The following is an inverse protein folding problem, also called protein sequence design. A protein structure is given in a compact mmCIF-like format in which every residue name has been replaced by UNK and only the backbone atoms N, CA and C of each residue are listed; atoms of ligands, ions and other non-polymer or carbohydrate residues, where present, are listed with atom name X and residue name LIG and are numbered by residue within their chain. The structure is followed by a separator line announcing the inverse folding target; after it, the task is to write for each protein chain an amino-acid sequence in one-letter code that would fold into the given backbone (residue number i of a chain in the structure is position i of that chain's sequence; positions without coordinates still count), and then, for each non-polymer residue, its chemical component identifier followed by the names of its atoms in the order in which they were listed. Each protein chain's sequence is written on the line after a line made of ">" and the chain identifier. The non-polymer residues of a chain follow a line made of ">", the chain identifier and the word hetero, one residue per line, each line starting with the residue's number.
data_IF_023268241568
#
_entry.id   IF_023268241568
#
_cell.length_a   1.000
_cell.length_b   1.000
_cell.length_c   1.000
_cell.angle_alpha   90.00
_cell.angle_beta   90.00
_cell.angle_gamma   90.00
#
_symmetry.space_group_name_H-M   'P 1'
#
loop_
_entity.id
_entity.type
_entity.pdbx_description
1 polymer ?
#
# COMPACT_ATOMS: atom_id res chain seq x y z
N UNK A 1 -15.48 -8.75 -34.03
CA UNK A 1 -15.05 -6.99 -35.07
C UNK A 1 -14.78 -8.48 -36.24
N UNK A 2 -15.69 -8.80 -37.07
CA UNK A 2 -15.77 -9.70 -38.45
C UNK A 2 -14.78 -8.54 -39.99
N UNK A 3 -13.69 -9.04 -39.90
CA UNK A 3 -13.01 -8.51 -41.16
C UNK A 3 -13.29 -9.23 -42.55
N UNK A 4 -14.30 -9.02 -43.04
CA UNK A 4 -14.04 -9.69 -44.46
C UNK A 4 -13.34 -9.71 -45.45
N UNK A 5 -13.12 -10.86 -45.85
CA UNK A 5 -12.74 -11.11 -47.03
C UNK A 5 -13.63 -11.24 -48.24
N UNK A 6 -13.37 -9.92 -48.68
CA UNK A 6 -13.73 -9.65 -49.90
C UNK A 6 -12.97 -9.88 -51.23
N UNK A 7 -13.84 -10.42 -52.82
CA UNK A 7 -12.99 -10.08 -53.64
C UNK A 7 -11.75 -10.12 -54.44
N UNK A 8 -11.57 -11.68 -55.32
CA UNK A 8 -10.66 -11.89 -56.10
C UNK A 8 -11.68 -11.64 -57.04
N UNK A 9 -11.45 -10.21 -58.08
CA UNK A 9 -11.95 -9.80 -59.69
C UNK A 9 -10.62 -10.81 -59.92
N UNK A 10 -11.85 -11.75 -61.10
CA UNK A 10 -11.19 -11.91 -62.09
C UNK A 10 -11.68 -11.50 -63.30
N UNK A 11 -10.89 -10.35 -63.92
CA UNK A 11 -11.81 -9.56 -65.36
C UNK A 11 -10.57 -8.88 -66.11
N UNK A 12 -10.08 -9.66 -66.70
CA UNK A 12 -8.84 -8.89 -67.73
C UNK A 12 -8.84 -9.52 -69.35
N UNK A 13 -10.00 -9.14 -69.92
CA UNK A 13 -10.10 -9.12 -71.57
C UNK A 13 -8.99 -9.12 -72.42
N UNK A 14 -9.15 -10.62 -73.00
CA UNK A 14 -8.37 -10.75 -74.18
C UNK A 14 -9.19 -9.30 -75.55
N UNK A 15 -7.87 -8.96 -76.30
CA UNK A 15 -8.26 -8.63 -76.86
C UNK A 15 -7.04 -8.64 -78.35
N UNK A 16 -7.29 -9.04 -79.36
CA UNK A 16 -6.21 -10.13 -80.58
C UNK A 16 -6.52 -8.20 -81.43
N UNK A 17 -4.69 -8.57 -82.20
CA UNK A 17 -4.15 -8.04 -82.91
C UNK A 17 -4.11 -6.73 -83.46
N UNK A 18 -3.17 -5.80 -84.35
CA UNK A 18 -2.71 -6.72 -85.46
C UNK A 18 -1.29 -6.40 -85.58
N UNK A 19 -0.64 -7.47 -86.69
CA UNK A 19 0.80 -7.20 -86.88
C UNK A 19 1.13 -6.36 -87.75
N UNK A 20 2.71 -5.91 -87.59
CA UNK A 20 3.31 -5.81 -88.36
C UNK A 20 4.99 -5.50 -87.67
N UNK A 21 6.16 -5.26 -88.58
CA UNK A 21 6.59 -6.64 -89.74
C UNK A 21 7.93 -7.12 -89.19
N UNK A 22 8.72 -7.60 -89.96
CA UNK A 22 10.04 -8.36 -89.54
C UNK A 22 11.25 -6.87 -89.98
N UNK A 23 11.68 -6.69 -88.69
CA UNK A 23 12.69 -6.47 -88.59
C UNK A 23 13.97 -7.52 -88.55
N UNK A 24 14.56 -7.73 -89.20
CA UNK A 24 15.81 -9.01 -88.94
C UNK A 24 17.11 -8.47 -88.38
N UNK A 25 16.77 -8.13 -87.00
CA UNK A 25 17.88 -7.61 -86.47
C UNK A 25 17.98 -8.37 -85.13
N UNK A 26 18.97 -9.98 -84.68
CA UNK A 26 18.75 -10.90 -83.58
C UNK A 26 17.97 -10.67 -82.76
N UNK A 27 16.33 -12.05 -82.76
CA UNK A 27 15.17 -11.67 -81.95
C UNK A 27 15.92 -12.25 -80.19
N UNK A 28 17.17 -12.93 -80.63
CA UNK A 28 17.86 -13.68 -79.13
C UNK A 28 18.46 -12.67 -78.41
N UNK A 29 19.08 -11.55 -78.92
CA UNK A 29 19.34 -10.19 -77.85
C UNK A 29 18.49 -9.52 -77.19
N UNK A 30 17.79 -9.34 -78.26
CA UNK A 30 16.45 -7.75 -77.29
C UNK A 30 15.27 -9.00 -76.46
N UNK A 31 15.15 -10.03 -76.86
CA UNK A 31 14.71 -10.99 -75.76
C UNK A 31 15.20 -11.80 -74.30
N UNK A 32 16.41 -11.84 -74.67
CA UNK A 32 17.28 -11.42 -73.57
C UNK A 32 17.32 -10.40 -72.68
N UNK A 33 17.70 -8.68 -73.28
CA UNK A 33 17.51 -7.57 -72.40
C UNK A 33 16.10 -7.72 -71.59
N UNK A 34 15.25 -8.08 -72.47
CA UNK A 34 14.05 -7.81 -71.79
C UNK A 34 13.27 -8.82 -70.52
N UNK A 35 13.97 -10.28 -70.79
CA UNK A 35 14.14 -11.08 -69.69
C UNK A 35 15.30 -10.17 -68.51
N UNK A 36 16.53 -10.12 -69.26
CA UNK A 36 17.06 -9.25 -67.65
C UNK A 36 16.93 -7.78 -67.31
N UNK A 37 15.81 -7.17 -67.61
CA UNK A 37 15.16 -5.97 -67.43
C UNK A 37 13.55 -6.62 -66.43
N UNK A 38 13.29 -7.57 -67.08
CA UNK A 38 12.39 -8.26 -65.77
C UNK A 38 13.03 -8.72 -64.47
N UNK A 39 14.15 -9.74 -64.67
CA UNK A 39 14.39 -10.02 -63.50
C UNK A 39 14.95 -9.06 -62.52
N UNK A 40 15.74 -7.84 -63.14
CA UNK A 40 15.81 -6.73 -62.30
C UNK A 40 14.61 -6.13 -61.24
N UNK A 41 13.97 -6.11 -61.70
CA UNK A 41 13.21 -5.36 -61.21
C UNK A 41 12.01 -6.47 -60.08
N UNK A 42 11.71 -7.59 -60.53
CA UNK A 42 11.31 -8.83 -59.68
C UNK A 42 12.67 -8.96 -58.44
N UNK A 43 13.44 -8.35 -59.22
CA UNK A 43 14.65 -8.50 -57.73
C UNK A 43 14.20 -7.13 -56.94
N UNK A 44 14.42 -5.72 -57.07
CA UNK A 44 13.73 -5.30 -56.83
C UNK A 44 12.93 -4.86 -55.39
N UNK A 45 11.45 -5.50 -56.37
CA UNK A 45 10.07 -5.71 -55.76
C UNK A 45 10.36 -6.86 -54.74
N UNK A 46 10.92 -7.86 -54.63
CA UNK A 46 11.77 -8.50 -53.85
C UNK A 46 12.16 -7.89 -52.75
N UNK A 47 13.39 -7.61 -52.73
CA UNK A 47 14.39 -6.59 -51.75
C UNK A 47 13.49 -5.63 -50.79
N UNK A 48 12.71 -4.38 -51.72
CA UNK A 48 11.36 -4.13 -51.09
C UNK A 48 10.32 -4.76 -49.91
N UNK A 49 10.33 -6.12 -50.96
CA UNK A 49 9.09 -6.56 -49.72
C UNK A 49 9.93 -7.27 -48.07
N UNK A 50 11.24 -7.54 -48.91
CA UNK A 50 12.03 -7.86 -47.76
C UNK A 50 12.42 -6.86 -46.63
N UNK A 51 12.50 -5.37 -46.88
CA UNK A 51 12.69 -4.41 -46.26
C UNK A 51 11.34 -3.82 -45.52
N UNK A 52 10.38 -3.94 -46.19
CA UNK A 52 9.14 -3.64 -45.79
C UNK A 52 8.72 -4.71 -44.56
N UNK A 53 8.87 -5.73 -45.10
CA UNK A 53 8.68 -7.63 -44.30
C UNK A 53 10.22 -7.08 -42.63
N UNK A 54 10.94 -6.54 -42.80
CA UNK A 54 11.79 -6.08 -41.94
C UNK A 54 11.58 -5.16 -40.94
N UNK A 55 10.88 -4.02 -41.61
CA UNK A 55 10.71 -3.04 -40.55
C UNK A 55 8.91 -3.68 -40.03
N UNK A 56 8.12 -3.75 -40.58
CA UNK A 56 7.30 -4.65 -39.61
C UNK A 56 7.70 -5.63 -38.85
N UNK A 57 8.49 -5.95 -38.55
CA UNK A 57 8.93 -7.23 -37.46
C UNK A 57 10.00 -6.32 -36.49
N UNK A 58 10.35 -5.14 -36.90
CA UNK A 58 10.75 -4.32 -36.34
C UNK A 58 9.66 -3.61 -35.42
N UNK A 59 8.93 -2.80 -35.45
CA UNK A 59 7.63 -2.67 -34.83
C UNK A 59 6.88 -3.42 -34.44
N UNK A 60 7.10 -4.80 -34.75
CA UNK A 60 6.42 -5.64 -34.19
C UNK A 60 6.98 -5.85 -32.67
N UNK A 61 8.69 -6.31 -32.59
CA UNK A 61 9.10 -6.24 -31.35
C UNK A 61 9.17 -5.10 -30.68
N UNK A 62 8.90 -3.94 -31.48
CA UNK A 62 9.13 -2.59 -30.45
C UNK A 62 7.66 -2.66 -29.49
N UNK A 63 6.81 -2.81 -30.51
CA UNK A 63 5.44 -3.37 -29.57
C UNK A 63 4.85 -3.85 -28.33
N UNK A 64 5.76 -5.52 -28.99
CA UNK A 64 6.08 -6.44 -28.01
C UNK A 64 6.65 -6.08 -26.84
N UNK A 65 7.87 -5.57 -27.24
CA UNK A 65 8.66 -5.34 -25.99
C UNK A 65 7.48 -4.04 -25.17
N UNK A 66 7.21 -3.40 -25.22
CA UNK A 66 6.27 -2.52 -24.66
C UNK A 66 5.43 -3.12 -24.03
N UNK A 67 4.52 -3.66 -24.13
CA UNK A 67 3.82 -4.52 -23.65
C UNK A 67 4.31 -5.55 -22.54
N UNK A 68 5.20 -6.29 -22.86
CA UNK A 68 6.07 -7.16 -22.00
C UNK A 68 6.89 -6.15 -20.87
N UNK A 69 7.17 -5.13 -21.17
CA UNK A 69 7.40 -3.99 -19.82
C UNK A 69 5.95 -3.70 -19.17
N UNK A 70 5.00 -3.43 -20.16
CA UNK A 70 4.02 -2.70 -19.19
C UNK A 70 2.86 -4.22 -18.31
N UNK A 71 3.56 -5.51 -18.91
CA UNK A 71 2.70 -6.41 -17.75
C UNK A 71 4.12 -7.05 -17.07
N UNK A 72 5.15 -6.57 -17.09
CA UNK A 72 6.16 -6.34 -16.11
C UNK A 72 6.04 -5.84 -14.75
N UNK A 73 5.75 -4.21 -14.58
CA UNK A 73 5.08 -3.25 -13.73
C UNK A 73 3.60 -3.60 -13.66
N UNK A 74 3.21 -4.51 -13.94
CA UNK A 74 2.34 -4.73 -13.52
C UNK A 74 1.95 -5.91 -12.71
N UNK A 75 2.57 -6.87 -12.82
CA UNK A 75 2.97 -8.04 -12.12
C UNK A 75 3.96 -7.65 -10.86
N UNK A 76 4.88 -6.34 -10.69
CA UNK A 76 5.20 -6.06 -9.72
C UNK A 76 4.38 -5.06 -8.88
N UNK A 77 3.14 -4.68 -9.01
CA UNK A 77 2.20 -3.80 -8.33
C UNK A 77 1.32 -4.50 -8.01
N UNK A 78 1.37 -6.14 -8.58
CA UNK A 78 0.09 -7.13 -8.30
C UNK A 78 0.75 -7.89 -6.94
N UNK A 79 2.30 -7.94 -6.82
CA UNK A 79 3.09 -9.08 -5.70
C UNK A 79 3.24 -7.82 -4.68
N UNK A 80 3.67 -6.80 -5.02
CA UNK A 80 3.39 -5.59 -4.06
C UNK A 80 2.18 -5.69 -3.63
N UNK A 81 1.06 -5.87 -3.89
CA UNK A 81 -0.52 -5.73 -2.89
C UNK A 81 -0.58 -7.20 -2.52
N UNK A 82 -0.06 -7.95 -2.80
CA UNK A 82 -0.45 -9.53 -2.24
C UNK A 82 -0.09 -9.30 -1.02
N UNK A 83 1.56 -8.76 -1.00
CA UNK A 83 2.51 -8.68 0.26
C UNK A 83 2.20 -7.94 1.41
N UNK A 84 1.51 -6.71 0.61
CA UNK A 84 0.93 -5.75 1.42
C UNK A 84 -1.08 -5.74 2.09
N UNK A 85 -1.34 -6.63 1.54
CA UNK A 85 -2.99 -7.16 1.97
C UNK A 85 -2.41 -8.45 2.75
N UNK A 86 -1.74 -8.98 2.82
CA UNK A 86 -1.31 -10.39 3.69
C UNK A 86 -0.27 -9.90 5.49
N UNK A 87 0.63 -8.76 4.89
CA UNK A 87 0.77 -8.33 5.90
C UNK A 87 0.26 -7.42 6.85
N UNK A 88 -1.43 -7.15 6.42
CA UNK A 88 -2.19 -6.38 6.64
C UNK A 88 -3.30 -7.19 7.43
N UNK A 89 -3.32 -8.70 7.57
CA UNK A 89 -4.12 -9.57 7.77
C UNK A 89 -3.30 -9.95 8.44
N UNK A 90 -2.08 -10.24 8.91
CA UNK A 90 -1.21 -10.58 9.89
C UNK A 90 -1.42 -9.33 10.89
N UNK A 91 -0.73 -8.51 10.66
CA UNK A 91 -1.30 -6.87 11.62
C UNK A 91 -2.66 -6.92 12.15
N UNK A 92 -3.85 -6.97 11.33
CA UNK A 92 -5.24 -6.92 11.95
C UNK A 92 -5.45 -8.50 12.77
N UNK A 93 -4.10 -9.31 12.58
CA UNK A 93 -4.98 -10.35 13.86
C UNK A 93 -4.57 -10.35 15.15
N UNK A 94 -2.86 -9.53 14.96
CA UNK A 94 -2.22 -8.68 16.17
C UNK A 94 -3.36 -7.91 16.83
N UNK A 95 -3.62 -6.78 15.94
CA UNK A 95 -4.84 -5.56 16.92
C UNK A 95 -5.59 -6.26 17.13
N UNK A 96 -6.40 -7.48 16.08
CA UNK A 96 -7.84 -7.69 17.02
C UNK A 96 -7.45 -8.64 18.72
N UNK A 97 -6.18 -9.19 18.37
CA UNK A 97 -5.86 -10.23 19.91
C UNK A 97 -5.94 -8.70 20.63
N UNK A 98 -5.05 -8.13 20.41
CA UNK A 98 -5.08 -7.07 21.56
C UNK A 98 -6.30 -6.28 22.30
N UNK A 99 -7.22 -5.84 20.40
CA UNK A 99 -8.38 -5.28 21.48
C UNK A 99 -8.95 -6.59 22.03
N UNK A 100 -9.22 -7.38 21.80
CA UNK A 100 -9.67 -8.37 22.36
C UNK A 100 -9.67 -8.92 24.17
N UNK A 101 -8.01 -8.71 24.19
CA UNK A 101 -7.40 -9.11 25.20
C UNK A 101 -8.17 -7.64 26.12
N UNK A 102 -7.93 -6.49 25.83
CA UNK A 102 -8.55 -5.13 26.17
C UNK A 102 -9.49 -4.85 26.72
N UNK A 103 -10.68 -5.61 25.63
CA UNK A 103 -12.28 -5.53 25.41
C UNK A 103 -12.75 -7.21 26.37
N UNK A 104 -12.10 -8.03 26.77
CA UNK A 104 -11.74 -9.44 27.18
C UNK A 104 -11.71 -9.13 28.87
N UNK A 105 -11.39 -8.29 29.53
CA UNK A 105 -11.45 -8.00 30.54
C UNK A 105 -10.94 -9.70 31.81
N UNK A 106 -9.76 -9.63 31.18
CA UNK A 106 -9.09 -10.67 32.17
C UNK A 106 -8.09 -10.23 33.24
N UNK A 107 -9.69 -9.33 34.50
CA UNK A 107 -9.02 -8.79 35.46
C UNK A 107 -7.97 -10.27 36.27
N UNK A 108 -7.02 -9.99 37.06
CA UNK A 108 -5.92 -10.97 38.11
C UNK A 108 -6.63 -12.19 38.79
N UNK A 109 -7.65 -12.56 38.13
CA UNK A 109 -7.86 -13.85 39.31
C UNK A 109 -7.20 -14.85 39.59
N UNK A 110 -6.40 -14.26 40.65
CA UNK A 110 -5.46 -15.79 41.01
C UNK A 110 -5.92 -16.42 41.40
N UNK A 111 -6.28 -17.95 41.27
CA UNK A 111 -6.01 -19.27 42.01
C UNK A 111 -5.93 -20.39 40.66
N UNK A 112 -4.90 -20.91 40.86
CA UNK A 112 -5.43 -23.05 40.52
C UNK A 112 -5.52 -22.95 39.12
N UNK A 113 -4.88 -23.62 38.17
CA UNK A 113 -4.87 -24.72 37.12
C UNK A 113 -5.82 -25.36 37.56
N UNK A 114 -6.60 -26.67 37.61
CA UNK A 114 -6.48 -27.76 36.45
C UNK A 114 -7.02 -27.82 35.01
N UNK A 115 -6.53 -28.43 33.99
CA UNK A 115 -7.02 -29.39 32.70
C UNK A 115 -8.07 -28.74 31.60
N UNK A 116 -7.34 -29.07 30.34
CA UNK A 116 -8.03 -28.53 29.24
C UNK A 116 -8.72 -29.99 29.00
N UNK A 117 -10.12 -29.52 28.76
CA UNK A 117 -10.81 -30.44 28.09
C UNK A 117 -10.80 -30.03 26.27
N UNK A 118 -11.44 -31.37 26.07
CA UNK A 118 -11.45 -30.87 24.30
C UNK A 118 -12.67 -30.64 23.60
N UNK A 119 -12.80 -29.88 22.61
CA UNK A 119 -13.89 -29.16 22.21
C UNK A 119 -15.14 -30.38 21.38
N UNK A 120 -16.25 -30.09 22.64
CA UNK A 120 -17.76 -31.15 21.97
C UNK A 120 -18.04 -29.71 21.55
N UNK A 121 -18.70 -29.84 20.54
CA UNK A 121 -19.85 -29.50 19.56
C UNK A 121 -21.02 -29.20 20.01
N UNK A 122 -21.92 -28.19 20.83
CA UNK A 122 -23.02 -27.59 20.27
C UNK A 122 -23.29 -26.34 21.44
N UNK A 123 -23.75 -25.60 20.37
CA UNK A 123 -24.69 -24.58 21.44
C UNK A 123 -24.44 -23.16 21.95
N UNK A 124 -24.47 -22.39 20.62
CA UNK A 124 -24.92 -20.96 20.51
C UNK A 124 -24.20 -19.90 22.23
N UNK A 125 -23.63 -19.21 21.77
CA UNK A 125 -23.59 -17.45 22.55
C UNK A 125 -22.70 -16.63 21.67
N UNK A 126 -23.64 -15.35 21.80
CA UNK A 126 -22.99 -14.46 20.49
C UNK A 126 -21.65 -13.90 20.81
N UNK A 127 -21.07 -14.15 19.35
CA UNK A 127 -20.59 -13.32 18.86
C UNK A 127 -20.37 -12.26 18.24
N UNK A 128 -20.40 -10.93 19.12
CA UNK A 128 -20.73 -9.25 17.84
C UNK A 128 -20.15 -9.66 16.87
N UNK A 129 -20.61 -10.08 15.50
CA UNK A 129 -19.98 -10.01 14.14
C UNK A 129 -20.06 -8.35 13.85
N UNK A 130 -18.55 -8.12 13.27
CA UNK A 130 -18.80 -6.92 12.95
C UNK A 130 -19.43 -7.59 11.11
N UNK A 131 -20.55 -6.84 11.17
CA UNK A 131 -21.66 -7.21 10.23
C UNK A 131 -21.10 -5.98 9.26
N UNK A 132 -20.83 -6.10 8.08
CA UNK A 132 -20.95 -5.17 6.84
C UNK A 132 -22.15 -5.03 6.49
N UNK A 133 -22.17 -3.58 6.69
CA UNK A 133 -23.96 -3.14 6.25
C UNK A 133 -24.06 -3.27 4.71
N UNK A 134 -24.92 -4.43 4.46
CA UNK A 134 -25.37 -4.39 3.23
C UNK A 134 -26.91 -3.38 3.55
N UNK A 135 -26.72 -2.43 3.35
CA UNK A 135 -28.36 -1.85 3.42
C UNK A 135 -28.13 -1.37 1.44
N UNK A 136 -29.56 -1.74 1.42
CA UNK A 136 -29.87 -1.67 -0.31
C UNK A 136 -30.60 -0.51 -0.48
N UNK A 137 -30.81 0.45 -1.02
CA UNK A 137 -31.23 1.18 -1.78
C UNK A 137 -30.94 1.63 -3.25
N UNK A 138 -31.98 1.83 -3.98
CA UNK A 138 -32.14 1.01 -5.65
C UNK A 138 -31.14 2.34 -6.21
N UNK A 139 -30.30 1.94 -7.04
CA UNK A 139 -29.79 3.01 -7.79
C UNK A 139 -30.65 3.64 -8.86
N UNK A 140 -31.24 4.80 -9.55
CA UNK A 140 -31.48 5.39 -10.21
C UNK A 140 -30.95 4.96 -11.93
N UNK A 141 -31.48 4.54 -12.57
CA UNK A 141 -31.05 3.89 -14.19
C UNK A 141 -30.50 4.99 -14.57
N UNK A 142 -29.22 4.92 -15.04
CA UNK A 142 -28.91 5.75 -16.79
C UNK A 142 -28.17 4.51 -17.32
N UNK A 143 -28.39 4.41 -18.81
CA UNK A 143 -28.05 3.55 -19.97
C UNK A 143 -26.97 3.14 -20.48
N UNK A 144 -27.02 1.86 -21.53
CA UNK A 144 -25.81 1.10 -21.52
C UNK A 144 -25.28 1.45 -22.55
N UNK A 145 -24.13 1.32 -22.06
CA UNK A 145 -22.84 1.11 -23.08
C UNK A 145 -21.81 0.14 -23.07
N UNK A 146 -22.32 -1.08 -23.93
CA UNK A 146 -22.02 -2.17 -24.45
C UNK A 146 -20.17 -1.81 -24.35
N UNK A 147 -19.34 -3.11 -24.38
CA UNK A 147 -18.11 -3.06 -25.17
C UNK A 147 -16.79 -3.92 -24.04
N UNK A 148 -17.05 -5.43 -25.14
CA UNK A 148 -16.65 -6.15 -25.17
C UNK A 148 -16.06 -7.33 -23.82
N UNK A 149 -16.37 -8.28 -23.99
CA UNK A 149 -16.01 -9.60 -24.96
C UNK A 149 -14.92 -10.37 -24.87
N UNK A 150 -15.09 -11.26 -23.80
CA UNK A 150 -13.94 -12.52 -23.33
C UNK A 150 -13.66 -13.18 -24.30
N UNK A 151 -12.17 -13.64 -25.01
CA UNK A 151 -11.55 -14.48 -26.08
C UNK A 151 -11.77 -16.32 -25.72
N UNK A 152 -11.97 -17.00 -26.10
CA UNK A 152 -12.35 -17.97 -25.61
C UNK A 152 -11.03 -18.91 -25.69
N UNK A 153 -10.38 -19.71 -24.73
CA UNK A 153 -9.59 -20.61 -24.25
C UNK A 153 -8.80 -21.57 -25.34
N UNK A 154 -7.48 -21.61 -25.60
CA UNK A 154 -7.35 -22.41 -26.83
C UNK A 154 -7.22 -23.86 -25.91
N UNK A 155 -7.48 -24.86 -26.88
CA UNK A 155 -7.51 -26.57 -26.16
C UNK A 155 -5.85 -26.88 -26.06
N UNK A 156 -5.83 -27.97 -25.22
CA UNK A 156 -4.78 -29.09 -25.12
C UNK A 156 -4.21 -29.25 -26.06
N UNK A 157 -2.84 -29.29 -25.98
CA UNK A 157 -1.80 -30.32 -27.37
C UNK A 157 -0.56 -30.91 -26.34
N UNK A 158 -0.66 -32.19 -26.13
CA UNK A 158 0.31 -32.70 -25.73
C UNK A 158 2.22 -33.19 -26.26
N UNK A 159 2.65 -33.46 -25.57
CA UNK A 159 3.86 -34.22 -25.48
C UNK A 159 4.94 -33.90 -26.61
N UNK A 160 6.40 -32.99 -26.18
CA UNK A 160 7.48 -34.02 -26.07
C UNK A 160 8.21 -33.52 -24.95
N UNK A 161 9.08 -34.82 -24.94
CA UNK A 161 10.41 -34.84 -23.69
C UNK A 161 11.61 -33.92 -23.77
N UNK A 162 12.07 -33.36 -22.92
CA UNK A 162 13.56 -32.84 -23.05
C UNK A 162 13.59 -32.09 -22.04
N UNK A 163 14.14 -32.62 -20.52
CA UNK A 163 14.30 -32.47 -19.10
C UNK A 163 15.93 -32.78 -19.38
N UNK A 164 17.13 -31.59 -18.75
CA UNK A 164 18.18 -31.95 -18.33
C UNK A 164 17.81 -31.75 -17.01
N UNK A 165 17.92 -32.75 -16.05
CA UNK A 165 18.40 -32.41 -14.44
C UNK A 165 19.66 -31.62 -14.58
N UNK A 166 19.17 -30.45 -13.71
CA UNK A 166 19.68 -30.10 -12.44
C UNK A 166 19.93 -29.20 -11.35
N UNK A 167 20.20 -30.40 -10.77
CA UNK A 167 20.49 -30.49 -9.45
C UNK A 167 20.70 -29.06 -9.25
N UNK A 168 20.71 -28.33 -8.59
CA UNK A 168 21.07 -27.39 -7.24
C UNK A 168 20.42 -27.21 -6.26
N UNK A 169 20.32 -28.00 -5.27
CA UNK A 169 20.29 -27.96 -4.10
C UNK A 169 21.47 -28.00 -3.40
N UNK A 170 22.24 -26.61 -3.08
CA UNK A 170 22.79 -26.49 -2.31
C UNK A 170 23.25 -24.61 -2.09
N UNK A 171 22.78 -24.57 -0.69
CA UNK A 171 23.40 -23.45 -0.35
C UNK A 171 22.70 -22.08 1.10
N UNK A 172 21.69 -22.91 1.90
CA UNK A 172 21.20 -22.38 2.93
C UNK A 172 21.58 -23.36 4.10
N UNK A 173 23.25 -23.38 4.47
CA UNK A 173 23.99 -24.15 5.27
C UNK A 173 24.96 -23.33 5.36
N UNK A 174 25.37 -21.73 6.26
CA UNK A 174 26.40 -21.39 6.29
C UNK A 174 25.11 -19.27 7.05
N UNK A 175 24.18 -20.31 7.66
CA UNK A 175 23.88 -19.27 8.75
C UNK A 175 25.00 -19.62 9.98
N UNK A 176 25.58 -18.35 10.42
CA UNK A 176 26.30 -18.70 12.19
C UNK A 176 24.88 -19.09 12.89
N UNK A 177 24.72 -20.17 13.87
CA UNK A 177 23.83 -20.73 14.71
C UNK A 177 23.26 -19.52 15.56
N UNK A 178 22.59 -18.84 15.54
CA UNK A 178 21.71 -17.94 16.02
C UNK A 178 20.69 -18.96 17.25
N UNK A 179 21.20 -18.51 18.31
CA UNK A 179 20.33 -19.52 19.78
C UNK A 179 19.24 -19.76 20.12
N UNK A 180 18.90 -21.38 20.16
CA UNK A 180 17.82 -21.17 19.71
C UNK A 180 16.94 -20.51 21.16
N UNK A 181 16.23 -19.65 20.90
CA UNK A 181 14.83 -19.12 21.86
C UNK A 181 14.05 -20.41 22.30
N UNK A 182 14.16 -20.69 23.51
CA UNK A 182 12.83 -21.62 23.72
C UNK A 182 11.63 -20.74 23.81
N UNK A 183 10.53 -21.46 23.35
CA UNK A 183 8.99 -21.24 23.17
C UNK A 183 8.47 -21.80 24.71
N UNK A 184 9.01 -21.30 25.43
CA UNK A 184 8.14 -21.40 27.01
C UNK A 184 8.04 -19.76 27.26
N UNK A 185 6.45 -19.83 27.99
CA UNK A 185 6.06 -18.75 28.61
C UNK A 185 6.62 -17.04 28.51
N UNK A 186 5.73 -16.68 27.57
CA UNK A 186 6.07 -14.77 26.89
C UNK A 186 7.25 -14.26 28.41
N UNK A 187 8.53 -14.17 28.38
CA UNK A 187 8.66 -13.50 29.86
C UNK A 187 8.00 -11.95 29.80
N UNK A 188 8.34 -11.71 31.06
CA UNK A 188 7.68 -10.39 32.02
C UNK A 188 8.60 -9.28 31.07
N UNK A 189 7.62 -8.69 30.44
CA UNK A 189 8.32 -7.21 28.95
C UNK A 189 9.46 -6.46 30.26
N UNK A 190 10.98 -6.56 30.08
CA UNK A 190 12.02 -5.84 30.78
C UNK A 190 11.01 -4.39 31.23
N UNK A 191 11.81 -3.92 32.35
CA UNK A 191 11.38 -2.76 32.98
C UNK A 191 11.70 -1.45 31.56
N UNK A 192 10.12 -1.34 30.68
CA UNK A 192 10.69 -0.93 29.35
C UNK A 192 10.64 0.79 29.60
N UNK A 193 10.90 1.25 30.69
CA UNK A 193 10.68 2.92 30.59
C UNK A 193 11.71 3.29 31.67
N UNK A 194 12.43 3.83 31.25
CA UNK A 194 13.90 4.82 32.63
C UNK A 194 12.72 5.59 32.93
N UNK A 195 11.46 6.17 32.63
CA UNK A 195 10.40 7.03 33.28
C UNK A 195 9.09 6.48 34.25
N UNK A 196 9.07 5.81 35.32
CA UNK A 196 7.92 5.47 36.18
C UNK A 196 6.87 6.26 36.46
N UNK A 197 6.99 7.76 36.29
CA UNK A 197 5.59 8.32 35.77
C UNK A 197 4.96 7.92 34.62
N UNK A 198 5.88 7.44 33.59
CA UNK A 198 4.81 7.47 32.12
C UNK A 198 4.45 6.45 32.78
N UNK A 199 4.79 5.43 33.14
CA UNK A 199 4.21 3.38 33.10
C UNK A 199 3.09 3.75 34.47
N UNK A 200 3.05 4.75 35.46
CA UNK A 200 2.01 4.51 36.10
C UNK A 200 0.77 5.35 35.50
N UNK A 201 1.16 6.74 34.23
CA UNK A 201 0.07 6.93 33.56
C UNK A 201 -0.61 6.02 32.69
N UNK A 202 0.26 5.08 31.90
CA UNK A 202 0.04 3.82 30.90
C UNK A 202 -1.18 2.96 31.65
N UNK A 203 -0.48 2.67 33.09
CA UNK A 203 -1.43 1.82 33.79
C UNK A 203 -2.68 2.47 34.17
N UNK A 204 -3.14 3.11 34.34
CA UNK A 204 -3.93 4.18 34.72
C UNK A 204 -4.87 4.39 33.48
N UNK A 205 -4.44 4.48 32.16
CA UNK A 205 -4.84 4.77 30.90
C UNK A 205 -5.13 3.23 30.48
N UNK A 206 -5.00 2.11 30.67
CA UNK A 206 -4.93 0.51 30.47
C UNK A 206 -5.90 0.21 31.26
N UNK A 207 -6.46 0.73 32.27
CA UNK A 207 -7.69 0.52 33.64
C UNK A 207 -8.72 1.20 33.17
N UNK A 208 -8.53 2.56 32.61
CA UNK A 208 -10.13 2.95 32.07
C UNK A 208 -10.42 2.24 30.86
N UNK A 209 -11.59 1.98 30.66
CA UNK A 209 -12.36 1.44 29.39
C UNK A 209 -12.03 2.38 28.38
N UNK A 210 -11.91 1.98 26.97
CA UNK A 210 -11.02 2.56 25.73
C UNK A 210 -12.28 3.45 25.08
N UNK A 211 -12.69 4.56 25.78
CA UNK A 211 -12.94 5.85 25.63
C UNK A 211 -12.04 6.86 25.20
N UNK A 212 -13.04 7.90 24.50
CA UNK A 212 -12.34 8.98 23.31
C UNK A 212 -11.35 9.97 24.37
N UNK A 213 -11.01 9.40 25.40
CA UNK A 213 -10.62 10.18 26.83
C UNK A 213 -9.10 11.24 25.91
N UNK A 214 -9.07 12.77 26.70
CA UNK A 214 -7.43 13.32 25.55
C UNK A 214 -6.44 12.86 26.54
N UNK A 215 -5.50 12.50 25.63
CA UNK A 215 -4.32 12.57 26.17
C UNK A 215 -3.58 12.86 27.21
N UNK A 216 -3.55 12.17 28.62
CA UNK A 216 -2.98 12.78 29.64
C UNK A 216 -1.44 13.38 28.97
N UNK A 217 -1.88 15.02 29.73
CA UNK A 217 -0.73 15.58 29.52
C UNK A 217 0.88 14.93 30.22
N UNK A 218 0.71 14.36 30.91
CA UNK A 218 1.92 13.76 31.82
C UNK A 218 2.66 12.52 30.05
N UNK A 219 1.45 12.23 29.44
CA UNK A 219 2.36 11.59 28.84
C UNK A 219 3.07 11.80 27.41
N UNK A 220 1.98 12.80 27.24
CA UNK A 220 2.86 13.72 26.24
C UNK A 220 4.19 14.36 26.27
N UNK A 221 4.24 15.12 28.07
CA UNK A 221 5.42 15.73 28.25
C UNK A 221 6.43 14.38 28.64
N UNK A 222 5.97 12.95 28.85
CA UNK A 222 7.04 12.63 28.74
C UNK A 222 7.76 11.79 27.68
N UNK A 223 6.68 11.51 26.40
CA UNK A 223 7.02 11.45 25.24
C UNK A 223 8.07 12.37 24.66
N UNK A 224 8.03 13.68 24.64
CA UNK A 224 8.36 14.72 24.52
C UNK A 224 10.03 14.95 24.90
N UNK A 225 9.94 14.81 26.41
CA UNK A 225 11.45 14.75 26.75
C UNK A 225 12.32 13.25 26.30
N UNK A 226 11.72 12.38 26.32
CA UNK A 226 11.97 11.34 25.48
C UNK A 226 12.90 11.62 24.29
N UNK A 227 11.68 11.98 23.34
CA UNK A 227 12.24 11.97 21.95
C UNK A 227 13.50 13.65 21.57
N UNK A 228 13.06 14.04 23.13
CA UNK A 228 13.88 15.41 23.20
C UNK A 228 15.46 14.62 23.25
N UNK A 229 15.88 13.71 24.07
CA UNK A 229 17.27 13.42 25.12
C UNK A 229 17.36 12.56 23.60
N UNK A 230 16.71 11.65 22.76
CA UNK A 230 17.20 11.42 21.56
C UNK A 230 17.94 11.80 20.13
N UNK A 231 16.94 12.90 20.08
CA UNK A 231 17.20 14.00 18.86
C UNK A 231 18.60 14.51 19.70
N UNK A 232 19.11 14.93 20.70
CA UNK A 232 20.18 15.63 21.25
C UNK A 232 20.88 14.59 21.19
N UNK A 233 21.01 13.57 21.81
CA UNK A 233 22.33 12.27 21.43
C UNK A 233 22.41 11.92 19.98
N UNK A 234 21.67 12.08 18.98
CA UNK A 234 21.90 11.93 17.48
C UNK A 234 22.85 12.63 17.40
N UNK A 235 22.16 14.27 17.33
CA UNK A 235 23.16 15.20 17.19
C UNK A 235 24.67 15.32 17.88
N UNK A 236 24.71 15.33 18.87
CA UNK A 236 25.54 14.88 19.23
C UNK A 236 26.68 14.24 18.66
N UNK A 237 26.45 12.65 18.58
CA UNK A 237 26.99 11.19 17.76
C UNK A 237 27.04 11.93 16.32
N UNK A 238 26.54 12.78 15.36
CA UNK A 238 26.53 13.30 14.25
C UNK A 238 27.90 14.20 14.12
N UNK A 239 28.32 14.69 15.54
CA UNK A 239 29.57 16.02 15.40
C UNK A 239 30.44 14.87 16.14
N UNK A 240 30.64 13.70 16.42
CA UNK A 240 31.56 12.99 16.93
C UNK A 240 32.58 12.26 15.88
N UNK A 241 33.96 12.17 16.14
CA UNK A 241 34.79 11.44 14.74
C UNK A 241 35.38 10.61 15.77
N UNK A 242 35.82 9.75 14.80
CA UNK A 242 36.86 8.77 15.31
C UNK A 242 35.61 7.40 16.01
N UNK A 243 36.53 6.66 16.81
CA UNK A 243 35.64 5.70 17.41
C UNK A 243 34.74 5.41 18.46
N UNK A 244 35.10 7.24 19.46
CA UNK A 244 33.87 7.46 19.94
C UNK A 244 32.73 7.79 19.31
N UNK A 245 32.47 8.14 17.84
CA UNK A 245 31.09 8.34 17.13
C UNK A 245 30.15 7.21 17.04
N UNK A 246 31.04 5.77 17.05
CA UNK A 246 29.85 4.47 17.01
C UNK A 246 29.43 4.18 18.22
N UNK A 247 30.16 4.82 19.32
CA UNK A 247 30.10 4.36 21.00
C UNK A 247 28.36 5.32 21.03
N UNK A 248 28.77 6.71 20.61
CA UNK A 248 27.40 7.48 20.72
C UNK A 248 26.33 7.50 20.08
N UNK A 249 26.35 6.78 18.53
CA UNK A 249 25.69 6.19 17.59
C UNK A 249 24.70 5.26 18.07
N UNK A 250 25.28 4.44 19.04
CA UNK A 250 24.62 3.04 19.27
C UNK A 250 23.97 3.59 20.60
N UNK A 251 24.32 4.57 21.53
CA UNK A 251 23.61 5.09 22.31
C UNK A 251 22.25 6.44 21.64
N UNK A 252 23.05 6.56 21.07
CA UNK A 252 21.54 7.38 20.54
C UNK A 252 20.15 6.81 19.91
N UNK A 253 20.98 5.31 18.78
CA UNK A 253 19.68 4.31 18.97
C UNK A 253 19.34 3.66 20.32
N UNK A 254 19.88 3.38 21.13
CA UNK A 254 18.93 2.83 22.43
C UNK A 254 17.69 3.83 22.59
N UNK A 255 18.56 4.98 22.99
CA UNK A 255 17.46 6.09 23.15
C UNK A 255 16.03 6.14 22.07
N UNK A 256 16.65 5.89 20.78
CA UNK A 256 15.66 5.95 19.87
C UNK A 256 14.44 4.91 20.04
N UNK A 257 15.00 3.59 20.62
CA UNK A 257 14.25 2.56 20.51
C UNK A 257 13.55 2.75 21.66
N UNK A 258 13.96 3.88 22.85
CA UNK A 258 13.48 3.86 24.26
C UNK A 258 12.33 4.20 23.77
N UNK A 259 12.30 5.69 22.92
CA UNK A 259 11.47 6.32 22.57
C UNK A 259 10.18 5.99 22.12
N UNK A 260 10.59 5.23 20.73
CA UNK A 260 9.31 4.62 20.06
C UNK A 260 8.53 3.36 20.53
N UNK A 261 9.68 2.69 21.88
CA UNK A 261 8.85 1.82 22.54
C UNK A 261 7.69 2.49 23.26
N UNK A 262 8.02 3.65 24.33
CA UNK A 262 6.99 4.26 24.92
C UNK A 262 5.83 4.71 24.30
N UNK A 263 6.81 5.44 22.76
CA UNK A 263 5.21 5.82 21.65
C UNK A 263 4.67 4.95 21.28
N UNK A 264 4.70 3.50 20.91
CA UNK A 264 3.98 2.11 20.62
C UNK A 264 3.05 1.53 21.87
N UNK A 265 3.96 1.43 23.09
CA UNK A 265 3.36 0.91 24.29
C UNK A 265 1.70 2.18 24.81
N UNK A 266 2.24 3.82 24.91
CA UNK A 266 0.71 4.70 24.44
C UNK A 266 0.19 4.58 23.91
N UNK A 267 0.32 4.35 22.39
CA UNK A 267 -0.63 4.13 21.46
C UNK A 267 -1.29 2.86 21.98
N UNK A 268 -1.12 1.61 21.59
CA UNK A 268 -1.55 0.70 22.91
C UNK A 268 -2.79 0.93 23.84
N UNK A 269 -2.37 2.04 24.78
CA UNK A 269 -2.98 2.31 25.78
C UNK A 269 -4.03 3.68 25.57
N UNK A 270 -3.72 4.19 24.58
CA UNK A 270 -4.24 5.44 24.26
C UNK A 270 -4.75 5.11 22.46
N UNK A 271 -6.08 5.42 22.35
CA UNK A 271 -6.21 5.10 20.63
C UNK A 271 -5.96 6.59 20.12
N UNK A 272 -6.54 7.56 20.66
CA UNK A 272 -6.70 8.89 20.46
C UNK A 272 -4.92 9.46 20.49
N UNK A 273 -3.74 8.94 20.81
CA UNK A 273 -2.50 9.46 21.12
C UNK A 273 -2.03 9.56 19.69
N UNK A 274 -1.97 8.84 18.97
CA UNK A 274 -1.70 9.36 17.54
C UNK A 274 -2.24 9.97 16.83
N UNK A 275 -3.85 10.31 16.95
CA UNK A 275 -4.42 11.55 16.36
C UNK A 275 -3.48 12.76 16.63
N UNK A 276 -3.25 12.79 18.17
CA UNK A 276 -2.94 13.84 18.83
C UNK A 276 -1.27 14.08 18.45
N UNK A 277 -0.23 12.95 18.23
CA UNK A 277 1.12 12.93 17.99
C UNK A 277 1.82 13.64 16.59
N UNK A 278 0.47 13.24 15.52
CA UNK A 278 0.52 14.12 14.46
C UNK A 278 0.99 15.52 14.27
N UNK A 279 0.25 16.31 14.95
CA UNK A 279 0.20 17.79 14.94
C UNK A 279 0.96 18.54 16.38
N UNK A 280 1.44 17.72 17.53
CA UNK A 280 1.79 18.34 18.62
C UNK A 280 3.26 18.84 17.82
N UNK A 281 3.62 19.97 18.42
CA UNK A 281 5.37 20.31 18.36
C UNK A 281 5.33 20.41 19.92
N UNK A 282 6.47 19.23 20.02
CA UNK A 282 7.28 19.08 21.23
C UNK A 282 7.77 20.26 22.23
N UNK A 283 8.64 21.81 21.01
CA UNK A 283 9.10 22.30 21.99
C UNK A 283 7.83 23.04 22.57
N UNK A 284 7.02 23.59 22.03
CA UNK A 284 5.69 24.33 22.29
C UNK A 284 4.44 23.89 23.18
N UNK A 285 4.75 22.56 22.84
CA UNK A 285 3.24 21.50 23.69
C UNK A 285 1.86 21.69 22.84
N UNK A 286 2.08 22.97 21.50
CA UNK A 286 1.20 23.19 21.32
C UNK A 286 1.04 22.36 19.67
N UNK A 287 -0.87 22.34 19.36
CA UNK A 287 -1.26 21.47 18.35
C UNK A 287 -0.98 22.56 16.73
N UNK A 288 0.17 22.13 16.41
CA UNK A 288 0.45 22.99 15.28
C UNK A 288 0.89 22.20 14.02
N UNK A 289 0.15 22.67 12.68
CA UNK A 289 0.77 22.15 11.44
C UNK A 289 2.42 21.82 11.23
N UNK A 290 2.77 20.88 11.00
CA UNK A 290 3.63 20.72 10.68
C UNK A 290 4.23 21.96 8.99
N UNK A 291 5.29 22.38 9.09
CA UNK A 291 5.77 23.52 8.54
C UNK A 291 5.45 23.24 6.61
N UNK A 292 4.83 23.66 5.71
CA UNK A 292 5.48 23.09 4.36
C UNK A 292 6.40 22.50 3.68
N UNK A 293 6.50 21.33 3.43
CA UNK A 293 7.98 20.62 2.96
C UNK A 293 8.31 19.95 3.95
N UNK A 294 7.70 19.71 5.54
CA UNK A 294 8.31 19.63 6.22
C UNK A 294 8.91 17.90 5.99
N UNK A 295 8.12 17.25 5.91
CA UNK A 295 7.91 15.62 5.45
C UNK A 295 8.79 15.28 3.96
N UNK A 296 8.92 16.05 3.24
CA UNK A 296 10.00 15.99 2.33
C UNK A 296 11.20 16.27 2.90
N UNK A 297 11.78 17.40 3.42
CA UNK A 297 12.82 16.97 4.12
C UNK A 297 13.23 15.99 5.15
N UNK A 298 12.32 15.59 5.66
CA UNK A 298 12.72 14.45 6.86
C UNK A 298 12.29 13.37 5.92
N UNK A 299 12.04 13.15 4.64
CA UNK A 299 12.30 11.53 4.08
C UNK A 299 13.71 11.90 3.49
N UNK A 300 13.78 12.82 2.86
CA UNK A 300 15.62 13.06 2.12
C UNK A 300 16.61 13.29 3.13
N UNK A 301 15.99 13.99 4.63
CA UNK A 301 17.31 13.24 5.33
C UNK A 301 17.32 12.09 5.67
N UNK A 302 16.21 11.21 5.69
CA UNK A 302 16.05 9.30 5.98
C UNK A 302 17.07 8.75 4.61
N UNK A 303 17.77 9.94 3.34
CA UNK A 303 18.07 9.15 2.04
C UNK A 303 17.19 8.89 1.42
N UNK A 304 16.26 9.49 1.31
CA UNK A 304 14.99 9.96 0.27
C UNK A 304 14.38 8.38 0.02
N UNK A 305 14.50 8.24 -1.39
CA UNK A 305 14.26 6.69 -1.95
C UNK A 305 15.20 5.80 -2.52
N UNK A 306 16.30 6.17 -2.38
CA UNK A 306 17.61 5.34 -2.78
C UNK A 306 17.84 4.51 -1.18
N UNK A 307 17.68 4.92 0.09
CA UNK A 307 17.34 4.34 1.15
C UNK A 307 16.22 2.81 1.31
N UNK A 308 15.43 3.00 0.31
CA UNK A 308 14.82 2.09 0.07
C UNK A 308 15.10 0.81 -0.91
N UNK A 309 14.77 -0.69 -0.92
CA UNK A 309 14.95 -1.31 -1.61
C UNK A 309 13.85 -1.29 -2.83
N UNK A 310 14.01 -1.82 -4.12
CA UNK A 310 12.41 -1.38 -4.94
C UNK A 310 11.64 -2.11 -4.60
N UNK A 311 11.80 -3.24 -4.21
CA UNK A 311 10.26 -3.60 -3.63
C UNK A 311 9.81 -2.82 -2.07
N UNK A 312 10.44 -2.79 -1.48
CA UNK A 312 9.94 -1.61 -0.57
C UNK A 312 9.07 -0.64 -0.88
N UNK A 313 9.67 0.13 -1.97
CA UNK A 313 9.10 1.21 -2.76
C UNK A 313 7.89 1.05 -3.45
N UNK A 314 8.22 -0.42 -3.85
CA UNK A 314 6.40 -0.88 -4.69
C UNK A 314 6.00 -0.85 -3.21
N UNK A 315 6.32 -1.94 -2.22
CA UNK A 315 5.10 -2.22 -0.95
C UNK A 315 4.20 -0.81 -0.82
N UNK A 316 5.45 0.58 -0.63
CA UNK A 316 5.13 1.66 0.01
C UNK A 316 3.81 2.38 -1.03
N UNK A 317 4.26 2.18 -2.42
CA UNK A 317 3.55 2.90 -3.04
C UNK A 317 1.70 1.96 -3.24
N UNK A 318 2.02 0.62 -2.82
CA UNK A 318 0.88 -0.06 -3.14
C UNK A 318 -0.26 0.21 -1.96
N UNK A 319 0.83 0.20 -0.70
CA UNK A 319 -0.17 0.58 0.79
C UNK A 319 -0.52 1.86 0.54
N UNK A 320 0.03 3.10 0.33
CA UNK A 320 -0.61 4.46 0.11
C UNK A 320 -1.84 4.12 -0.98
N UNK A 321 -1.89 3.75 -2.26
CA UNK A 321 -2.83 3.19 -2.74
C UNK A 321 -3.88 2.82 -2.36
N UNK A 322 -4.05 1.85 -1.66
CA UNK A 322 -4.70 1.11 -0.70
C UNK A 322 -5.32 2.32 -0.03
N UNK A 323 -4.69 2.17 0.91
CA UNK A 323 -4.63 3.02 2.22
C UNK A 323 -5.51 4.55 1.44
N UNK A 324 -4.90 5.61 0.87
CA UNK A 324 -6.15 6.35 -0.21
C UNK A 324 -6.92 6.04 -0.67
N UNK A 325 -7.42 4.94 -1.30
CA UNK A 325 -8.70 4.33 -1.65
C UNK A 325 -9.82 4.26 -0.40
N UNK A 326 -9.27 3.49 0.54
CA UNK A 326 -9.72 3.12 1.58
C UNK A 326 -10.52 4.37 2.60
N UNK A 327 -9.76 5.83 2.59
CA UNK A 327 -9.46 6.72 3.33
C UNK A 327 -10.44 7.46 2.46
N UNK A 328 -10.14 7.51 1.10
CA UNK A 328 -11.52 8.24 0.42
C UNK A 328 -12.87 8.11 0.72
N UNK A 329 -13.04 6.65 0.83
CA UNK A 329 -14.55 5.53 1.13
C UNK A 329 -15.29 6.29 2.49
N UNK A 330 -14.13 6.21 3.22
CA UNK A 330 -14.42 6.75 4.31
C UNK A 330 -14.58 8.28 4.76
N UNK A 331 -13.98 8.81 3.94
CA UNK A 331 -13.95 10.43 4.03
C UNK A 331 -15.71 10.70 3.18
N UNK A 332 -15.99 9.97 2.08
CA UNK A 332 -17.22 10.08 1.62
C UNK A 332 -18.36 9.46 2.32
N UNK A 333 -18.33 8.32 3.36
CA UNK A 333 -19.23 8.15 4.36
C UNK A 333 -19.38 9.45 5.23
N UNK A 334 -18.16 9.79 6.06
CA UNK A 334 -18.08 10.73 6.83
C UNK A 334 -18.84 12.02 6.85
N UNK A 335 -18.97 12.54 5.25
CA UNK A 335 -19.30 13.32 4.94
C UNK A 335 -20.58 13.42 4.64
N UNK A 336 -21.09 12.24 4.30
CA UNK A 336 -22.90 12.13 4.02
C UNK A 336 -22.99 11.77 5.46
N UNK A 337 -22.59 11.40 6.64
CA UNK A 337 -22.96 11.42 8.17
C UNK A 337 -23.47 12.33 8.38
N UNK A 338 -22.33 13.87 8.03
CA UNK A 338 -22.06 14.83 8.58
C UNK A 338 -23.71 15.57 7.91
N UNK A 339 -23.98 15.62 6.98
CA UNK A 339 -24.87 16.14 5.76
C UNK A 339 -25.96 15.92 6.67
N UNK A 340 -26.45 14.71 6.42
CA UNK A 340 -27.52 14.00 7.50
C UNK A 340 -27.90 14.54 8.71
N UNK A 341 -26.75 14.43 9.80
CA UNK A 341 -26.87 15.38 11.08
C UNK A 341 -26.92 16.62 10.89
N UNK A 342 -26.38 17.83 9.79
CA UNK A 342 -26.90 18.87 9.59
C UNK A 342 -28.26 19.19 9.39
N UNK A 343 -29.21 17.80 8.19
CA UNK A 343 -30.04 18.34 8.07
C UNK A 343 -31.40 17.93 9.13
N UNK A 344 -30.94 17.00 10.08
CA UNK A 344 -32.06 16.66 10.97
C UNK A 344 -31.82 17.94 12.25
N UNK A 345 -30.54 18.83 12.48
CA UNK A 345 -30.81 20.30 13.13
C UNK A 345 -31.49 20.91 12.26
N UNK A 346 -31.30 21.29 11.22
CA UNK A 346 -31.58 22.57 10.07
C UNK A 346 -33.45 22.07 10.46
N UNK A 347 -33.88 20.27 10.46
CA UNK A 347 -35.09 20.47 10.55
C UNK A 347 -35.96 20.99 12.32
N UNK A 348 -35.55 20.81 13.11
CA UNK A 348 -35.39 21.19 14.60
C UNK A 348 -36.08 22.43 14.82
N UNK A 349 -36.68 23.22 13.74
CA UNK A 349 -37.26 24.57 14.64
C UNK A 349 -38.53 24.19 15.59
N UNK A 350 -38.45 25.40 16.55
CA UNK A 350 -39.52 24.86 17.80
C UNK A 350 -40.69 24.60 17.13
N UNK A 351 -41.38 23.91 16.84
CA UNK A 351 -43.18 23.79 16.55
C UNK A 351 -43.73 23.77 18.13
N UNK A 352 -44.13 25.24 18.36
CA UNK A 352 -44.75 25.33 19.82
C UNK A 352 -45.45 24.49 20.47
N UNK A 353 -45.70 23.69 21.30
CA UNK A 353 -46.43 22.97 21.85
C UNK A 353 -47.42 21.94 22.05
N UNK A 354 -46.48 20.76 21.27
CA UNK A 354 -47.04 19.30 21.29
C UNK A 354 -45.97 18.44 21.41
N UNK A 355 -45.93 17.14 22.23
CA UNK A 355 -44.67 16.31 22.00
C UNK A 355 -45.27 15.24 21.00
N UNK A 356 -44.64 15.47 19.63
CA UNK A 356 -44.49 14.79 18.23
C UNK A 356 -43.66 13.50 18.39
N UNK A 357 -44.17 12.62 18.23
CA UNK A 357 -42.97 11.14 18.01
C UNK A 357 -42.27 11.15 16.74
N UNK A 358 -42.63 12.22 16.17
CA UNK A 358 -40.86 12.61 15.42
C UNK A 358 -40.13 13.67 16.13
N UNK A 359 -39.86 13.72 17.00
CA UNK A 359 -38.76 14.04 17.48
C UNK A 359 -38.40 12.93 18.13
N UNK A 360 -38.52 12.13 19.01
CA UNK A 360 -38.43 10.90 19.59
C UNK A 360 -37.48 10.42 18.67
N UNK A 361 -38.05 10.03 17.30
CA UNK A 361 -37.11 9.14 16.23
C UNK A 361 -36.35 9.84 15.54
N UNK A 362 -36.23 11.46 15.72
CA UNK A 362 -34.86 12.25 15.04
C UNK A 362 -34.02 12.17 16.29
N UNK A 363 -34.00 11.96 17.68
CA UNK A 363 -33.51 12.30 18.08
C UNK A 363 -32.36 10.67 18.24
N UNK A 364 -33.52 9.61 18.34
CA UNK A 364 -32.64 8.13 17.79
C UNK A 364 -31.89 8.20 17.35
N UNK A 365 -32.58 8.94 15.58
CA UNK A 365 -31.19 9.08 14.21
C UNK A 365 -30.57 9.98 14.60
N UNK A 366 -30.52 10.97 14.98
CA UNK A 366 -29.20 11.63 15.59
C UNK A 366 -28.11 10.99 16.51
N UNK A 367 -28.67 10.07 17.27
CA UNK A 367 -27.83 9.56 18.34
C UNK A 367 -26.95 8.19 17.53
N UNK A 368 -28.03 7.47 16.74
CA UNK A 368 -27.61 6.64 15.70
C UNK A 368 -26.72 7.08 14.37
N UNK A 369 -26.58 7.82 14.01
CA UNK A 369 -25.46 8.55 12.86
C UNK A 369 -24.41 9.38 13.79
N UNK A 370 -24.55 9.76 14.88
CA UNK A 370 -23.47 10.21 15.88
C UNK A 370 -22.58 9.04 16.31
N UNK A 371 -23.38 7.67 16.44
CA UNK A 371 -22.13 6.50 16.92
C UNK A 371 -21.88 5.96 15.56
N UNK A 372 -22.32 5.92 14.50
CA UNK A 372 -21.57 5.42 13.17
C UNK A 372 -20.86 6.63 12.78
N UNK A 373 -20.64 8.01 13.28
CA UNK A 373 -19.57 9.12 12.97
C UNK A 373 -18.29 8.47 13.58
N UNK A 374 -18.52 8.15 15.04
CA UNK A 374 -17.85 7.88 15.88
C UNK A 374 -17.27 6.80 15.18
N UNK A 375 -17.79 5.44 15.04
CA UNK A 375 -17.02 4.30 14.14
C UNK A 375 -16.61 4.75 13.08
N UNK A 376 -16.56 5.48 12.41
CA UNK A 376 -16.28 5.89 11.38
C UNK A 376 -14.37 6.70 11.38
N UNK A 377 -14.64 7.48 12.33
CA UNK A 377 -13.45 7.78 12.76
C UNK A 377 -12.62 6.69 13.43
N UNK A 378 -13.01 6.08 14.14
CA UNK A 378 -12.29 4.79 14.43
C UNK A 378 -11.55 4.16 13.54
N UNK A 379 -12.33 3.91 12.42
CA UNK A 379 -11.61 2.99 11.51
C UNK A 379 -11.00 4.04 10.36
N UNK A 380 -10.81 5.34 10.88
CA UNK A 380 -9.95 6.27 9.90
C UNK A 380 -8.24 5.73 10.81
N UNK A 381 -8.50 6.09 12.41
CA UNK A 381 -7.64 5.92 13.21
C UNK A 381 -6.96 4.55 13.22
N UNK A 382 -7.83 3.22 12.78
CA UNK A 382 -7.17 1.83 12.27
C UNK A 382 -6.56 1.76 11.40
N UNK A 383 -6.84 2.43 10.10
CA UNK A 383 -6.11 2.47 8.57
C UNK A 383 -4.69 3.11 8.84
N UNK A 384 -4.83 4.36 9.30
CA UNK A 384 -3.57 5.25 10.06
C UNK A 384 -3.23 4.70 10.73
N UNK A 385 -3.11 3.52 11.71
CA UNK A 385 -2.36 2.48 12.33
C UNK A 385 -2.09 1.80 11.75
N UNK A 386 -2.31 1.22 11.07
CA UNK A 386 -2.31 -0.22 10.22
C UNK A 386 -0.94 0.46 9.23
N UNK A 387 -0.81 1.38 8.62
CA UNK A 387 0.03 2.04 7.43
C UNK A 387 1.11 2.34 8.44
N UNK A 388 0.67 3.27 8.89
CA UNK A 388 2.02 3.79 10.17
C UNK A 388 2.78 2.88 10.60
N UNK A 389 2.64 2.02 10.94
CA UNK A 389 3.69 1.03 11.67
C UNK A 389 4.24 0.42 10.46
N UNK A 390 4.49 0.51 8.99
CA UNK A 390 4.84 -0.39 8.14
C UNK A 390 5.95 0.35 7.93
N UNK A 391 5.99 2.20 7.75
CA UNK A 391 7.51 2.13 7.88
C UNK A 391 8.79 1.85 8.40
N UNK A 392 8.65 1.45 9.97
CA UNK A 392 9.70 0.64 10.67
C UNK A 392 9.88 -1.13 10.03
N UNK A 393 8.81 -1.67 8.98
CA UNK A 393 9.08 -2.94 8.33
C UNK A 393 9.80 -2.69 7.46
N UNK A 394 9.96 -1.45 6.67
CA UNK A 394 10.62 -1.71 4.86
C UNK A 394 11.90 -0.50 5.62
N UNK A 395 12.12 0.30 6.69
CA UNK A 395 13.15 0.97 6.83
C UNK A 395 13.73 0.51 8.02
N UNK A 396 15.43 0.63 7.75
CA UNK A 396 16.07 0.08 8.92
C UNK A 396 15.98 1.07 9.95
N UNK A 397 16.51 0.32 11.79
CA UNK A 397 16.21 1.38 12.69
C UNK A 397 16.97 2.40 12.60
N UNK A 398 18.98 2.24 11.34
CA UNK A 398 19.24 3.60 11.80
C UNK A 398 18.76 4.95 10.68
N UNK A 399 18.24 3.93 9.68
CA UNK A 399 17.64 5.24 8.82
C UNK A 399 16.13 5.64 9.36
N UNK A 400 15.41 4.67 10.37
CA UNK A 400 14.16 5.43 10.99
C UNK A 400 14.68 6.09 12.02
N UNK A 401 16.12 6.09 12.93
CA UNK A 401 16.41 7.02 13.94
C UNK A 401 16.65 8.38 13.25
N UNK A 402 17.25 8.37 12.11
CA UNK A 402 17.98 9.88 10.88
C UNK A 402 16.67 10.38 10.71
N UNK A 403 15.26 9.59 10.39
CA UNK A 403 14.31 9.79 9.86
C UNK A 403 13.19 10.92 11.39
N UNK A 404 13.58 10.17 12.33
CA UNK A 404 12.79 10.84 13.82
C UNK A 404 13.38 12.21 14.56
N UNK A 405 14.77 11.58 14.01
CA UNK A 405 15.42 13.08 14.45
C UNK A 405 15.30 14.35 13.62
N UNK A 406 15.14 14.10 12.43
CA UNK A 406 15.09 15.29 10.86
C UNK A 406 13.25 15.81 11.99
N UNK A 407 12.65 14.15 12.12
CA UNK A 407 11.21 15.23 11.88
C UNK A 407 11.21 16.02 13.35
N UNK A 408 11.88 16.48 14.21
CA UNK A 408 12.32 17.62 15.21
C UNK A 408 11.24 18.51 14.84
N UNK A 409 10.71 19.50 15.26
CA UNK A 409 9.79 19.10 16.78
C UNK A 409 8.60 18.58 16.89
N UNK A 410 8.51 17.53 15.48
CA UNK A 410 7.06 16.88 15.15
C UNK A 410 8.09 15.87 15.92
N UNK A 411 6.88 14.87 15.87
CA UNK A 411 6.83 12.66 15.81
C UNK A 411 6.85 12.63 14.33
N UNK A 412 7.39 11.32 14.47
CA UNK A 412 7.24 11.37 12.59
C UNK A 412 5.73 10.84 12.33
N UNK A 413 5.17 11.85 11.45
CA UNK A 413 4.40 11.20 11.13
C UNK A 413 4.58 9.74 10.00
N UNK A 414 4.26 8.91 10.03
CA UNK A 414 4.64 7.91 9.11
C UNK A 414 3.54 7.73 7.51
N UNK A 415 2.56 8.42 8.08
CA UNK A 415 1.17 8.56 6.99
C UNK A 415 1.99 9.47 6.06
N UNK A 416 2.22 10.20 6.30
CA UNK A 416 2.69 11.80 5.46
C UNK A 416 4.27 11.68 5.19
N UNK A 417 5.13 10.94 5.62
CA UNK A 417 6.32 10.41 5.05
C UNK A 417 5.65 8.97 3.74
N UNK A 418 4.71 8.36 4.32
CA UNK A 418 4.54 7.41 3.39
C UNK A 418 4.00 7.89 2.05
N UNK A 419 3.31 9.30 2.06
CA UNK A 419 2.72 9.74 0.99
C UNK A 419 3.70 10.42 0.32
N UNK A 420 4.72 11.27 0.59
CA UNK A 420 5.93 11.71 0.00
C UNK A 420 6.70 10.69 -0.54
N UNK A 421 7.38 9.74 -0.04
CA UNK A 421 7.87 8.30 -0.64
C UNK A 421 6.59 7.93 -1.63
N UNK A 422 5.95 7.66 -1.51
CA UNK A 422 4.86 7.18 -2.71
C UNK A 422 5.05 8.14 -3.87
N UNK A 423 4.84 9.88 -3.71
CA UNK A 423 4.74 10.53 -4.20
C UNK A 423 5.73 10.70 -4.97
N UNK A 424 7.46 10.58 -4.58
CA UNK A 424 8.88 10.98 -5.21
C UNK A 424 9.01 9.55 -5.98
N UNK A 425 8.21 8.28 -5.55
CA UNK A 425 8.47 6.66 -6.22
C UNK A 425 7.51 6.89 -7.62
N UNK A 426 6.32 7.68 -7.86
CA UNK A 426 5.24 7.80 -8.89
C UNK A 426 5.86 8.87 -9.55
N UNK A 427 6.63 10.04 -9.59
CA UNK A 427 7.45 11.20 -9.78
C UNK A 427 8.47 10.66 -10.95
N UNK A 428 9.30 9.43 -10.61
CA UNK A 428 10.61 8.93 -11.35
C UNK A 428 10.11 8.49 -13.00
N UNK A 429 9.99 9.28 -13.70
CA UNK A 429 9.54 9.09 -15.10
C UNK A 429 9.94 7.68 -15.85
N UNK A 430 10.90 7.26 -15.41
CA UNK A 430 11.62 6.08 -15.59
C UNK A 430 12.03 5.41 -14.59
N UNK A 431 11.44 3.87 -14.47
CA UNK A 431 12.32 3.01 -13.59
C UNK A 431 13.67 2.80 -14.46
N UNK A 432 14.79 3.79 -14.01
CA UNK A 432 15.91 3.66 -14.22
C UNK A 432 16.41 2.09 -13.60
N UNK A 433 16.34 1.59 -14.88
CA UNK A 433 16.97 0.22 -14.90
C UNK A 433 18.25 -0.31 -13.97
N UNK A 434 18.09 -1.12 -13.50
CA UNK A 434 18.84 -2.11 -12.79
C UNK A 434 19.52 -3.01 -14.34
#
# INVERSE_FOLDING_TARGET
>A
MASGRGDSDAGGSAAAAPGAPEAAGGPCATRRERRLASNREAQRRYKQRVKNSTVTMQQEVLTRSAEVSALLRTNVALRARERVLQRAIEGSGVQLAVISRQLGGDGPSGTDTPELPTPSADGSGGLIGWVGGSGGSTPPERPPHNWLGAPPSPPAAAGCAGTPELSAGAGLADLPDLPDFPSEGAPPLPPLLSNPAAERVLERVRGSEPSLQAVPRELLEAIGDSFRRFVQAHRAAEQCAGPDAEVAHAGALLLFRDAHELVRNANMACLLLRSQLRNINFETMAFDAPPPGHWRRVVAHAGGLEALSPEAQADVVESWRLAGSGMARLRAQQQALLRELAALEEGSAPAEGGVHPQAEERQLRYAELLAELTASCGQDAALANVYGWKLSSVVGAPTLARAVASSWPFWLDAWACTEVIAQLAMERPDGGGV
#
